data_IF_295703182389
#
_entry.id   IF_295703182389
#
_cell.length_a   1.000
_cell.length_b   1.000
_cell.length_c   1.000
_cell.angle_alpha   90.00
_cell.angle_beta   90.00
_cell.angle_gamma   90.00
#
_symmetry.space_group_name_H-M   'P 1'
#
loop_
_entity.id
_entity.type
_entity.pdbx_description
1 polymer ?
#
# COMPACT_ATOMS: atom_id res chain seq x y z
N UNK A 1 13.38 22.19 -6.06
CA UNK A 1 13.04 20.85 -4.96
C UNK A 1 12.85 21.63 -3.57
N UNK A 2 11.81 20.50 -2.97
CA UNK A 2 11.57 21.57 -1.82
C UNK A 2 12.63 21.40 -0.95
N UNK A 3 12.99 22.29 0.40
CA UNK A 3 14.06 22.45 1.23
C UNK A 3 13.93 21.66 2.53
N UNK A 4 12.55 20.84 2.43
CA UNK A 4 12.71 19.97 3.37
C UNK A 4 12.79 18.39 2.36
N UNK A 5 13.11 18.23 1.54
CA UNK A 5 13.14 17.00 0.62
C UNK A 5 11.18 16.48 0.69
N UNK A 6 11.64 15.49 0.13
CA UNK A 6 10.38 14.94 -0.60
C UNK A 6 9.16 13.94 0.83
N UNK A 7 10.17 14.04 1.69
CA UNK A 7 9.80 13.41 3.56
C UNK A 7 8.95 14.80 4.08
N UNK A 8 8.07 14.42 5.26
CA UNK A 8 7.87 14.84 6.41
C UNK A 8 8.01 14.25 7.55
N UNK A 9 8.51 14.46 8.72
CA UNK A 9 8.96 14.44 10.10
C UNK A 9 7.25 14.10 10.55
N UNK A 10 6.15 14.57 10.55
CA UNK A 10 4.77 14.51 10.95
C UNK A 10 4.12 13.41 10.49
N UNK A 11 4.90 12.66 8.91
CA UNK A 11 4.12 11.99 8.62
C UNK A 11 5.17 10.12 9.07
N UNK A 12 4.04 9.24 9.95
CA UNK A 12 4.61 8.18 10.13
C UNK A 12 4.62 7.15 9.21
N UNK A 13 3.52 7.00 8.38
CA UNK A 13 3.16 5.92 7.44
C UNK A 13 2.11 6.71 6.20
N UNK A 14 2.50 5.97 4.98
CA UNK A 14 1.43 6.16 3.58
C UNK A 14 0.71 5.06 2.81
N UNK A 15 -0.47 5.19 2.58
CA UNK A 15 -1.58 4.41 2.21
C UNK A 15 -1.68 4.98 0.59
N UNK A 16 -0.67 4.67 -0.47
CA UNK A 16 -1.29 5.48 -1.82
C UNK A 16 -2.10 3.99 -1.78
N UNK A 17 -3.36 4.64 -2.62
CA UNK A 17 -4.39 3.36 -2.99
C UNK A 17 -4.80 4.25 -4.52
N UNK A 18 -4.56 3.01 -5.71
CA UNK A 18 -4.70 3.07 -7.20
C UNK A 18 -3.61 4.39 -7.93
N UNK A 19 -2.57 4.27 -7.36
CA UNK A 19 -1.68 5.50 -7.17
C UNK A 19 -0.06 4.83 -8.06
N UNK A 20 0.07 5.35 -8.79
CA UNK A 20 1.48 5.14 -9.79
C UNK A 20 1.33 6.73 -10.29
N UNK A 21 2.45 6.89 -10.58
CA UNK A 21 3.67 8.02 -11.53
C UNK A 21 5.20 8.10 -11.21
N UNK A 22 5.42 7.04 -11.70
CA UNK A 22 6.91 6.28 -12.03
C UNK A 22 7.62 7.36 -12.45
N UNK A 23 7.10 7.97 -13.62
CA UNK A 23 7.48 9.31 -14.22
C UNK A 23 7.73 10.05 -13.74
N UNK A 24 6.75 10.93 -12.53
CA UNK A 24 6.77 11.91 -12.13
C UNK A 24 7.75 11.84 -11.08
N UNK A 25 8.19 10.78 -10.52
CA UNK A 25 9.05 10.24 -9.04
C UNK A 25 10.19 9.28 -10.04
N UNK A 26 10.99 10.26 -10.60
CA UNK A 26 12.27 9.40 -11.04
C UNK A 26 13.54 9.24 -9.60
N UNK A 27 14.31 8.36 -9.93
CA UNK A 27 15.24 7.87 -9.19
C UNK A 27 15.25 7.50 -7.95
N UNK A 28 15.43 7.83 -6.89
CA UNK A 28 15.39 7.53 -5.69
C UNK A 28 14.36 7.86 -4.89
N UNK A 29 13.59 8.71 -5.70
CA UNK A 29 12.08 9.96 -5.17
C UNK A 29 11.17 9.25 -4.43
N UNK A 30 10.93 7.72 -4.46
CA UNK A 30 10.43 6.55 -3.70
C UNK A 30 10.94 6.48 -2.44
N UNK A 31 12.05 5.82 -2.20
CA UNK A 31 12.96 5.69 -1.23
C UNK A 31 12.94 7.37 -0.45
N UNK A 32 13.43 8.73 -0.98
CA UNK A 32 13.81 9.76 -0.75
C UNK A 32 12.76 10.40 0.54
N UNK A 33 11.14 9.64 0.17
CA UNK A 33 10.29 10.34 1.12
C UNK A 33 10.17 9.57 2.71
N UNK A 34 11.11 8.28 2.62
CA UNK A 34 11.57 8.18 3.80
C UNK A 34 10.88 7.45 5.06
N UNK A 35 9.37 7.09 4.52
CA UNK A 35 8.45 6.59 5.59
C UNK A 35 8.10 5.12 5.17
N UNK A 36 7.58 4.35 5.80
CA UNK A 36 6.53 2.78 5.80
C UNK A 36 5.46 3.73 4.79
N UNK A 37 5.02 2.50 4.02
CA UNK A 37 4.02 2.76 2.67
C UNK A 37 3.76 1.07 2.47
N UNK A 38 2.34 1.39 2.67
CA UNK A 38 1.43 0.09 1.62
C UNK A 38 0.51 0.44 0.90
N UNK A 39 1.00 -0.08 -0.48
CA UNK A 39 0.65 0.63 -1.80
C UNK A 39 -0.53 -0.43 -2.27
N UNK A 40 -1.60 0.22 -2.09
CA UNK A 40 -2.83 -0.94 -2.60
C UNK A 40 -3.57 -0.49 -4.14
N UNK A 41 -3.57 -1.52 -4.69
CA UNK A 41 -4.02 -1.49 -6.23
C UNK A 41 -4.80 -2.80 -6.80
N UNK A 42 -5.34 -2.62 -8.14
CA UNK A 42 -6.24 -3.32 -8.72
C UNK A 42 -5.50 -4.02 -9.56
N UNK A 43 -5.65 -5.14 -9.84
CA UNK A 43 -5.65 -5.74 -11.09
C UNK A 43 -6.60 -5.33 -12.48
N UNK A 44 -7.68 -4.89 -12.37
CA UNK A 44 -7.96 -4.18 -13.36
C UNK A 44 -7.90 -2.75 -13.78
N UNK A 45 -6.76 -2.16 -13.13
CA UNK A 45 -6.78 -0.71 -12.81
C UNK A 45 -4.80 -0.49 -13.08
N UNK A 46 -4.24 -0.75 -14.10
CA UNK A 46 -2.97 -0.85 -14.96
C UNK A 46 -2.19 0.29 -14.61
N UNK A 47 -2.34 0.47 -13.33
CA UNK A 47 -1.04 1.52 -12.58
C UNK A 47 0.28 1.24 -12.41
N UNK A 48 0.79 0.38 -13.39
CA UNK A 48 2.07 -0.19 -13.35
C UNK A 48 3.02 -0.21 -11.81
N UNK A 49 2.13 -0.52 -11.13
CA UNK A 49 2.36 -1.04 -9.99
C UNK A 49 4.11 -1.72 -9.49
N UNK A 50 4.16 -2.80 -10.29
CA UNK A 50 5.27 -3.55 -10.61
C UNK A 50 6.69 -2.53 -10.78
N UNK A 51 6.46 -1.62 -11.34
CA UNK A 51 7.66 -0.48 -11.99
C UNK A 51 7.71 0.28 -10.40
N UNK A 52 6.86 0.70 -9.60
CA UNK A 52 6.99 1.54 -8.96
C UNK A 52 7.66 0.60 -7.19
N UNK A 53 6.83 -0.58 -6.99
CA UNK A 53 7.49 -1.98 -6.65
C UNK A 53 9.10 -1.82 -6.72
N UNK A 54 9.10 -2.20 -8.15
CA UNK A 54 11.03 -2.29 -8.47
C UNK A 54 11.68 -1.51 -8.23
N UNK A 55 11.31 -0.08 -7.93
CA UNK A 55 12.59 1.29 -7.76
C UNK A 55 12.75 1.22 -6.40
N UNK A 56 11.75 1.03 -5.55
CA UNK A 56 11.62 1.06 -4.04
C UNK A 56 13.24 0.23 -3.59
N UNK A 57 14.22 0.55 -2.61
CA UNK A 57 15.29 -0.17 -2.86
C UNK A 57 15.21 0.01 -1.07
N UNK A 58 14.88 0.95 -0.13
CA UNK A 58 15.30 1.39 1.24
C UNK A 58 14.05 2.01 2.16
N UNK A 59 13.22 1.15 1.80
CA UNK A 59 11.89 1.88 2.34
C UNK A 59 11.02 0.11 3.29
N UNK A 60 10.56 0.04 4.19
CA UNK A 60 9.42 -0.82 4.47
C UNK A 60 8.74 -0.40 3.49
N UNK A 61 8.25 -1.37 2.60
CA UNK A 61 7.20 -1.09 1.71
C UNK A 61 6.61 -2.66 1.63
N UNK A 62 4.93 -2.33 1.51
CA UNK A 62 4.03 -3.38 0.94
C UNK A 62 3.53 -2.59 -0.27
N UNK A 63 3.01 -4.01 -1.13
CA UNK A 63 1.99 -3.71 -2.20
C UNK A 63 0.99 -4.68 -2.49
N UNK A 64 0.13 -4.59 -2.15
CA UNK A 64 -1.43 -5.26 -1.91
C UNK A 64 -2.21 -5.07 -3.31
N UNK A 65 -2.23 -6.30 -3.57
CA UNK A 65 -3.16 -6.47 -5.10
C UNK A 65 -4.36 -7.72 -5.28
N UNK A 66 -5.36 -6.26 -5.58
CA UNK A 66 -6.61 -6.77 -5.82
C UNK A 66 -7.06 -7.32 -7.12
N UNK A 67 -7.00 -8.63 -7.18
CA UNK A 67 -7.39 -9.70 -8.36
C UNK A 67 -8.95 -9.69 -8.54
N UNK A 68 -9.46 -8.78 -10.21
CA UNK A 68 -10.51 -8.51 -10.29
C UNK A 68 -11.38 -7.25 -9.70
N UNK A 69 -10.67 -6.52 -8.96
CA UNK A 69 -10.79 -5.38 -8.65
C UNK A 69 -10.76 -4.27 -10.00
N UNK A 70 -11.09 -2.87 -9.94
CA UNK A 70 -11.00 -1.78 -10.51
C UNK A 70 -10.33 -0.47 -9.91
N UNK A 71 -10.29 0.86 -10.60
CA UNK A 71 -9.99 1.55 -9.77
C UNK A 71 -10.94 2.51 -8.77
N UNK A 72 -12.18 2.25 -9.28
CA UNK A 72 -13.42 2.63 -7.89
C UNK A 72 -13.35 1.45 -6.94
N UNK A 73 -12.66 0.50 -6.91
CA UNK A 73 -12.51 -0.66 -5.72
C UNK A 73 -11.68 0.81 -4.59
N UNK A 74 -11.54 1.88 -4.71
CA UNK A 74 -10.73 2.59 -3.68
C UNK A 74 -11.51 3.75 -2.73
N UNK A 75 -12.38 3.71 -3.51
CA UNK A 75 -13.42 4.94 -3.17
C UNK A 75 -14.89 4.55 -3.56
N UNK A 76 -15.43 4.13 -4.15
CA UNK A 76 -16.67 3.75 -4.90
C UNK A 76 -17.32 2.66 -5.33
N UNK A 77 -16.82 1.43 -5.27
CA UNK A 77 -17.10 0.24 -5.46
C UNK A 77 -17.30 0.10 -6.64
N UNK A 78 -18.38 -0.62 -7.44
CA UNK A 78 -19.36 -0.67 -8.49
C UNK A 78 -18.45 -1.45 -9.52
N UNK A 79 -17.26 -2.53 -8.99
CA UNK A 79 -16.07 -3.19 -10.00
C UNK A 79 -16.72 -4.69 -10.60
N UNK A 80 -17.08 -4.13 -11.91
CA UNK A 80 -17.67 -5.82 -12.11
C UNK A 80 -17.46 -7.50 -11.43
N UNK A 81 -16.31 -7.79 -11.49
CA UNK A 81 -15.52 -8.78 -10.69
C UNK A 81 -15.29 -9.14 -9.14
N UNK A 82 -15.60 -7.65 -8.55
CA UNK A 82 -15.51 -7.58 -6.97
C UNK A 82 -16.63 -6.92 -6.34
N UNK A 83 -16.81 -7.69 -5.44
CA UNK A 83 -18.10 -7.16 -4.57
C UNK A 83 -17.82 -5.86 -3.67
N UNK A 84 -18.65 -5.26 -4.01
CA UNK A 84 -17.95 -3.56 -3.29
C UNK A 84 -17.74 -3.72 -1.92
N UNK A 85 -18.88 -4.54 -0.84
CA UNK A 85 -18.65 -4.72 0.26
C UNK A 85 -17.45 -5.63 0.87
N UNK A 86 -16.99 -6.48 0.21
CA UNK A 86 -16.06 -7.06 0.02
C UNK A 86 -14.77 -6.30 0.00
N UNK A 87 -14.46 -5.41 -0.88
CA UNK A 87 -14.01 -4.54 -1.79
C UNK A 87 -13.28 -3.47 -0.18
N UNK A 88 -14.11 -2.98 0.19
CA UNK A 88 -14.35 -1.95 1.25
C UNK A 88 -13.70 -2.35 2.43
N UNK A 89 -14.24 -3.84 2.75
CA UNK A 89 -14.04 -4.36 4.31
C UNK A 89 -12.58 -4.61 4.14
N UNK A 90 -11.80 -5.30 3.25
CA UNK A 90 -9.95 -5.45 2.74
C UNK A 90 -9.66 -4.25 2.71
N UNK A 91 -9.59 -3.23 1.87
CA UNK A 91 -9.11 -1.95 1.68
C UNK A 91 -9.04 -1.40 3.21
N UNK A 92 -9.95 -1.41 3.90
CA UNK A 92 -10.09 -0.59 5.21
C UNK A 92 -9.55 -1.71 6.66
N UNK A 93 -9.31 -2.86 6.22
CA UNK A 93 -8.54 -3.25 6.85
C UNK A 93 -7.30 -3.31 6.82
N UNK A 94 -6.45 -3.08 5.81
CA UNK A 94 -5.23 -2.98 5.30
C UNK A 94 -4.98 -1.91 6.10
N UNK A 95 -5.62 -0.48 5.26
CA UNK A 95 -5.38 0.73 5.83
C UNK A 95 -5.48 1.00 7.45
N UNK A 96 -6.17 0.80 7.79
CA UNK A 96 -6.48 0.77 9.56
C UNK A 96 -5.33 0.19 10.19
N UNK A 97 -5.08 -1.79 9.84
CA UNK A 97 -3.88 -2.25 10.08
C UNK A 97 -2.79 -1.49 9.84
N UNK A 98 -2.29 -0.69 9.08
CA UNK A 98 -1.10 0.29 8.87
C UNK A 98 -1.10 1.40 9.85
N UNK A 99 -2.44 1.81 9.83
CA UNK A 99 -2.60 3.07 10.66
C UNK A 99 -2.17 2.70 12.60
N UNK A 100 -2.75 1.25 12.35
CA UNK A 100 -2.71 1.01 14.32
C UNK A 100 -1.39 0.40 14.48
N UNK A 101 -0.09 -0.41 13.45
CA UNK A 101 1.20 -0.34 13.75
C UNK A 101 1.89 1.16 13.79
N UNK A 102 1.58 2.12 13.08
CA UNK A 102 2.65 3.23 13.02
C UNK A 102 2.01 4.49 13.42
N UNK A 103 0.64 4.53 14.19
CA UNK A 103 0.07 5.61 14.83
C UNK A 103 -0.05 5.20 16.67
N UNK A 104 -0.84 4.05 16.06
CA UNK A 104 -0.91 3.28 17.72
C UNK A 104 0.30 2.69 18.41
N UNK A 105 1.40 2.33 17.89
CA UNK A 105 2.04 1.84 17.85
C UNK A 105 1.57 -0.03 18.13
N UNK A 106 0.71 -0.10 17.87
CA UNK A 106 -0.01 -1.54 17.93
C UNK A 106 1.04 -2.82 17.18
N UNK A 107 1.64 -3.54 18.60
CA UNK A 107 2.55 -4.77 18.10
C UNK A 107 1.73 -6.06 18.13
N UNK A 108 0.29 -5.91 18.03
CA UNK A 108 -0.46 -7.12 18.21
C UNK A 108 -0.15 -8.13 16.87
N UNK A 109 0.39 -9.24 17.23
CA UNK A 109 0.54 -10.29 16.49
C UNK A 109 -0.37 -10.37 14.59
N UNK A 110 -1.75 -9.73 15.08
CA UNK A 110 -3.04 -9.99 13.92
C UNK A 110 -2.56 -8.89 13.25
N UNK A 111 -2.28 -7.64 14.08
CA UNK A 111 -2.29 -6.26 12.86
C UNK A 111 -0.75 -6.60 12.25
N UNK A 112 0.23 -6.95 12.69
CA UNK A 112 1.76 -7.24 12.07
C UNK A 112 1.47 -8.28 10.87
N UNK A 113 0.84 -9.39 11.22
CA UNK A 113 0.48 -9.94 10.21
C UNK A 113 -0.75 -9.67 8.68
N UNK A 114 -1.60 -8.90 9.27
CA UNK A 114 -2.34 -8.29 8.07
C UNK A 114 -0.59 -7.02 7.19
N UNK A 115 -0.45 -6.43 7.99
CA UNK A 115 0.95 -5.44 7.11
C UNK A 115 1.82 -6.10 6.37
N UNK A 116 1.95 -7.30 7.05
CA UNK A 116 3.36 -8.13 6.38
C UNK A 116 2.80 -9.25 5.48
N UNK A 117 1.66 -9.53 5.26
CA UNK A 117 1.16 -10.36 4.52
C UNK A 117 1.03 -11.35 4.81
N UNK A 118 0.39 -11.48 5.99
CA UNK A 118 1.13 -13.31 6.26
C UNK A 118 -0.34 -13.68 6.87
N UNK A 119 -1.15 -12.74 7.21
CA UNK A 119 -2.53 -13.17 7.39
C UNK A 119 -3.03 -13.42 5.74
N UNK A 120 -3.85 -14.76 5.43
CA UNK A 120 -4.40 -14.58 4.01
C UNK A 120 -5.39 -14.23 4.63
N UNK A 121 -6.87 -12.63 4.16
CA UNK A 121 -7.53 -12.15 4.16
C UNK A 121 -8.64 -12.99 3.17
N UNK A 122 -7.84 -12.79 1.81
CA UNK A 122 -9.02 -13.42 0.48
C UNK A 122 -7.84 -13.87 -0.09
N UNK A 123 -8.98 -15.04 -1.31
CA UNK A 123 -7.99 -15.37 -2.12
C UNK A 123 -8.09 -14.32 -3.56
N UNK A 124 -8.67 -13.45 -3.29
CA UNK A 124 -8.32 -12.42 -4.26
C UNK A 124 -7.39 -11.84 -3.89
N UNK A 125 -6.07 -11.55 -2.60
CA UNK A 125 -5.76 -10.33 -2.62
C UNK A 125 -4.17 -10.62 -2.60
N UNK A 126 -3.29 -10.54 -3.00
CA UNK A 126 -1.64 -11.09 -3.06
C UNK A 126 -1.46 -9.90 -2.69
N UNK A 127 -0.02 -10.08 -1.53
CA UNK A 127 0.77 -9.25 -0.91
C UNK A 127 1.89 -8.93 -1.31
N UNK A 128 3.00 -7.98 -1.70
CA UNK A 128 4.63 -8.18 -1.61
C UNK A 128 4.97 -7.58 -0.84
N UNK A 129 6.34 -8.25 -0.26
CA UNK A 129 6.88 -6.79 0.76
C UNK A 129 8.44 -7.17 0.40
N UNK A 130 8.62 -5.43 0.62
CA UNK A 130 10.34 -5.53 1.08
C UNK A 130 10.39 -5.23 2.39
N UNK A 131 10.24 -6.00 2.99
CA UNK A 131 10.88 -5.57 4.75
C UNK A 131 11.99 -5.49 4.77
N UNK A 132 12.29 -4.35 5.35
CA UNK A 132 13.85 -3.63 6.09
C UNK A 132 13.95 -4.60 7.04
N UNK A 133 14.20 -5.88 7.42
CA UNK A 133 14.44 -6.66 8.78
C UNK A 133 15.11 -5.65 9.66
N UNK A 134 14.92 -5.41 10.76
CA UNK A 134 15.44 -4.70 11.84
C UNK A 134 17.11 -5.38 11.56
#
# INVERSE_FOLDING_TARGET
>A
MFTGGLGDARVVAGVPMAGSAPEWFPGDAFDAAGKPALLLTAAGDPVRADEVYGQIAKLDFGWVEFAGGCHQLFALGGCPDFPASEGFALVDTYALALGRQHVLADTGARTLDIVHGRAALSPRVTVHRKDLTP
#
